data_IF_608505894673
#
_entry.id   IF_608505894673
#
_cell.length_a   1.000
_cell.length_b   1.000
_cell.length_c   1.000
_cell.angle_alpha   90.00
_cell.angle_beta   90.00
_cell.angle_gamma   90.00
#
_symmetry.space_group_name_H-M   'P 1'
#
loop_
_entity.id
_entity.type
_entity.pdbx_description
1 polymer ?
#
# COMPACT_ATOMS: atom_id res chain seq x y z
N UNK A 1 -15.33 -24.48 16.32
CA UNK A 1 -13.58 -24.91 15.50
C UNK A 1 -13.42 -23.69 15.50
N UNK A 2 -12.14 -23.49 16.31
CA UNK A 2 -11.78 -21.68 15.84
C UNK A 2 -11.05 -21.55 14.66
N UNK A 3 -11.37 -20.23 13.42
CA UNK A 3 -11.16 -20.27 12.10
C UNK A 3 -10.55 -18.59 12.67
N UNK A 4 -9.47 -18.43 11.96
CA UNK A 4 -8.87 -16.75 11.57
C UNK A 4 -9.71 -16.82 9.95
N UNK A 5 -10.13 -15.19 9.95
CA UNK A 5 -10.20 -14.65 8.92
C UNK A 5 -9.53 -13.63 8.53
N UNK A 6 -8.58 -13.39 7.66
CA UNK A 6 -7.61 -12.80 7.04
C UNK A 6 -7.38 -12.32 5.87
N UNK A 7 -8.66 -11.78 4.69
CA UNK A 7 -8.19 -11.61 4.00
C UNK A 7 -7.53 -9.75 3.38
N UNK A 8 -7.31 -9.52 2.30
CA UNK A 8 -6.78 -8.52 1.56
C UNK A 8 -8.18 -7.86 1.25
N UNK A 9 -8.26 -6.41 0.58
CA UNK A 9 -9.28 -5.98 0.06
C UNK A 9 -9.23 -6.74 -1.55
N UNK A 10 -10.30 -6.52 -1.74
CA UNK A 10 -10.46 -6.80 -3.70
C UNK A 10 -10.71 -6.18 -4.44
N UNK A 11 -9.41 -5.24 -4.89
CA UNK A 11 -9.37 -4.06 -5.67
C UNK A 11 -10.12 -3.93 -6.31
N UNK A 12 -11.11 -2.52 -6.41
CA UNK A 12 -11.98 -1.82 -7.00
C UNK A 12 -13.70 -2.61 -6.69
N UNK A 13 -13.79 -3.63 -5.36
CA UNK A 13 -14.30 -4.18 -5.70
C UNK A 13 -14.78 -4.52 -3.77
N UNK A 14 -14.25 -4.73 -3.19
CA UNK A 14 -14.41 -5.06 -1.90
C UNK A 14 -13.19 -4.45 -0.68
N UNK A 15 -13.70 -3.95 0.26
CA UNK A 15 -12.62 -3.58 1.13
C UNK A 15 -12.24 -5.14 2.00
N UNK A 16 -11.73 -5.06 2.92
CA UNK A 16 -10.65 -5.97 3.15
C UNK A 16 -11.44 -6.18 4.55
N UNK A 17 -12.65 -5.70 5.40
CA UNK A 17 -13.62 -5.68 6.10
C UNK A 17 -14.79 -6.12 5.34
N UNK A 18 -15.32 -5.80 4.52
CA UNK A 18 -16.39 -6.49 4.04
C UNK A 18 -16.29 -8.06 3.19
N UNK A 19 -15.00 -7.70 2.74
CA UNK A 19 -14.80 -9.39 2.24
C UNK A 19 -14.37 -10.44 3.79
N UNK A 20 -13.49 -9.98 4.63
CA UNK A 20 -13.65 -11.05 5.80
C UNK A 20 -15.28 -11.12 6.68
N UNK A 21 -16.21 -10.00 6.44
CA UNK A 21 -17.48 -10.38 6.75
C UNK A 21 -18.25 -11.22 5.95
N UNK A 22 -17.57 -11.20 4.65
CA UNK A 22 -18.95 -12.28 3.47
C UNK A 22 -18.20 -13.26 4.31
N UNK A 23 -16.92 -13.88 3.92
CA UNK A 23 -16.09 -15.01 4.21
C UNK A 23 -16.58 -15.65 5.84
N UNK A 24 -16.75 -14.68 6.65
CA UNK A 24 -17.13 -14.87 8.10
C UNK A 24 -19.09 -15.38 8.31
N UNK A 25 -19.81 -14.58 7.19
CA UNK A 25 -21.12 -15.00 6.75
C UNK A 25 -21.26 -16.60 6.01
N UNK A 26 -19.98 -16.65 5.51
CA UNK A 26 -20.14 -18.26 4.81
C UNK A 26 -20.11 -19.17 5.54
N UNK A 27 -19.09 -19.03 5.80
CA UNK A 27 -18.72 -20.04 7.52
C UNK A 27 -19.65 -20.15 8.01
N UNK A 28 -20.27 -19.52 8.75
CA UNK A 28 -21.16 -19.40 10.09
C UNK A 28 -22.69 -19.95 9.25
N UNK A 29 -22.79 -19.93 8.10
CA UNK A 29 -23.79 -20.70 7.36
C UNK A 29 -23.86 -22.24 7.10
N UNK A 30 -22.61 -22.95 7.02
CA UNK A 30 -21.77 -24.20 7.11
C UNK A 30 -21.83 -24.66 8.34
N UNK A 31 -21.11 -23.59 10.07
CA UNK A 31 -20.92 -23.81 11.31
C UNK A 31 -21.35 -22.81 11.97
N UNK A 32 -22.46 -23.02 12.07
CA UNK A 32 -22.97 -21.83 12.65
C UNK A 32 -21.87 -21.58 14.41
N UNK A 33 -22.05 -22.72 15.16
CA UNK A 33 -21.16 -22.76 16.36
C UNK A 33 -19.65 -22.71 15.97
N UNK A 34 -19.12 -22.09 15.05
CA UNK A 34 -17.50 -22.01 14.87
C UNK A 34 -17.30 -20.61 15.47
N UNK A 35 -16.00 -20.57 16.26
CA UNK A 35 -15.73 -19.56 16.83
C UNK A 35 -14.59 -18.49 15.62
N UNK A 36 -15.30 -17.38 15.14
CA UNK A 36 -14.52 -16.72 13.99
C UNK A 36 -13.66 -15.39 14.43
N UNK A 37 -12.44 -15.15 14.14
CA UNK A 37 -11.61 -14.27 14.11
C UNK A 37 -11.57 -13.07 12.89
N UNK A 38 -12.23 -12.39 13.10
CA UNK A 38 -12.25 -11.25 11.47
C UNK A 38 -11.14 -10.70 11.67
N UNK A 39 -9.54 -10.75 11.16
CA UNK A 39 -8.95 -9.54 11.30
C UNK A 39 -7.90 -9.21 9.74
N UNK A 40 -9.09 -7.97 9.11
CA UNK A 40 -8.73 -7.70 7.74
C UNK A 40 -7.25 -6.91 7.96
N UNK A 41 -6.74 -7.67 6.95
CA UNK A 41 -4.81 -7.17 6.67
C UNK A 41 -4.90 -6.54 5.52
N UNK A 42 -3.44 -6.01 5.14
CA UNK A 42 -3.09 -5.51 3.69
C UNK A 42 -1.95 -5.11 3.62
N UNK A 43 -1.80 -5.14 2.60
CA UNK A 43 0.18 -4.84 2.20
C UNK A 43 0.49 -3.52 1.79
N UNK A 44 0.24 -2.42 2.30
CA UNK A 44 1.00 -1.38 2.96
C UNK A 44 0.51 -0.36 1.36
N UNK A 45 -0.51 -1.20 0.61
CA UNK A 45 -1.15 -0.43 -0.36
C UNK A 45 -2.81 0.09 0.55
N UNK A 46 -3.91 0.54 -0.69
CA UNK A 46 -5.01 0.81 -0.59
C UNK A 46 -5.84 0.18 1.07
N UNK A 47 -6.54 0.83 1.71
CA UNK A 47 -6.57 -0.15 3.30
C UNK A 47 -5.76 -0.22 4.04
N UNK A 48 -4.81 0.19 4.11
CA UNK A 48 -3.57 -0.53 5.08
C UNK A 48 -3.90 0.72 6.33
N UNK A 49 -4.65 1.60 6.29
CA UNK A 49 -4.71 2.89 7.30
C UNK A 49 -5.82 2.26 8.00
N UNK A 50 -6.62 1.61 7.16
CA UNK A 50 -8.38 0.91 7.42
C UNK A 50 -8.02 -0.17 8.90
N UNK A 51 -6.82 -0.79 8.22
CA UNK A 51 -6.98 -1.93 8.80
C UNK A 51 -6.42 -2.00 10.09
N UNK A 52 -5.03 -0.45 10.35
CA UNK A 52 -4.38 -0.47 11.67
C UNK A 52 -5.08 0.13 12.23
N UNK A 53 -6.03 1.45 11.81
CA UNK A 53 -6.66 1.88 13.01
C UNK A 53 -7.96 0.96 13.96
N UNK A 54 -8.55 0.08 12.94
CA UNK A 54 -9.41 -0.84 13.07
C UNK A 54 -8.33 -1.80 14.03
N UNK A 55 -7.29 -2.55 13.74
CA UNK A 55 -6.82 -3.47 14.82
C UNK A 55 -6.17 -2.71 15.99
N UNK A 56 -5.95 -1.35 16.03
CA UNK A 56 -5.93 -0.75 17.36
C UNK A 56 -6.55 0.28 18.20
N UNK A 57 -7.91 -0.21 17.77
CA UNK A 57 -8.87 1.08 18.55
C UNK A 57 -8.30 2.47 18.31
N UNK A 58 -7.95 2.84 17.17
CA UNK A 58 -7.56 4.43 16.52
C UNK A 58 -8.37 4.85 16.50
N UNK A 59 -8.22 5.88 15.73
CA UNK A 59 -9.47 7.36 14.69
C UNK A 59 -8.71 7.77 13.73
N UNK A 60 -9.49 7.97 12.83
CA UNK A 60 -9.07 9.03 11.62
C UNK A 60 -9.40 10.39 11.68
N UNK A 61 -8.64 10.94 11.20
CA UNK A 61 -8.57 12.59 10.79
C UNK A 61 -8.77 12.82 9.68
N UNK A 62 -9.65 13.51 9.06
CA UNK A 62 -10.02 14.42 8.05
C UNK A 62 -9.12 15.58 8.09
N UNK A 63 -8.69 15.83 6.99
CA UNK A 63 -8.15 17.26 6.35
C UNK A 63 -8.43 17.41 4.82
N UNK A 64 -8.69 18.43 4.60
CA UNK A 64 -8.78 19.01 2.90
C UNK A 64 -6.95 19.41 2.82
N UNK A 65 -6.49 18.38 1.51
CA UNK A 65 -5.20 18.86 1.47
C UNK A 65 -5.38 18.66 0.04
N UNK A 66 -3.67 19.37 -1.06
CA UNK A 66 -3.84 19.62 -2.37
C UNK A 66 -3.91 18.34 -3.00
N UNK A 67 -4.42 17.97 -4.27
CA UNK A 67 -4.60 16.80 -4.80
C UNK A 67 -3.37 17.38 -5.74
N UNK A 68 -2.99 15.68 -6.76
CA UNK A 68 -2.00 15.44 -7.64
C UNK A 68 -2.03 16.60 -8.45
N UNK A 69 -3.62 17.35 -8.98
CA UNK A 69 -3.67 17.78 -10.14
C UNK A 69 -3.88 19.41 -9.10
N UNK A 70 -3.32 19.73 -8.38
CA UNK A 70 -3.44 20.97 -7.27
C UNK A 70 -4.92 21.07 -6.95
N UNK A 71 -6.30 20.41 -7.48
CA UNK A 71 -7.05 20.31 -6.72
C UNK A 71 -7.67 20.54 -5.20
N UNK A 72 -8.28 21.06 -4.19
CA UNK A 72 -8.65 20.44 -2.92
C UNK A 72 -9.40 18.99 -2.94
N UNK A 73 -8.86 18.25 -2.35
CA UNK A 73 -9.13 16.76 -1.98
C UNK A 73 -9.70 16.77 -0.39
N UNK A 74 -10.24 15.85 -0.30
CA UNK A 74 -10.42 15.06 1.03
C UNK A 74 -9.42 13.64 1.49
N UNK A 75 -8.84 14.15 2.13
CA UNK A 75 -8.35 13.00 2.52
C UNK A 75 -8.13 12.58 4.00
N UNK A 76 -7.55 11.75 4.17
CA UNK A 76 -7.52 11.42 5.69
C UNK A 76 -6.16 10.71 6.14
N UNK A 77 -5.98 10.78 7.40
CA UNK A 77 -4.92 9.70 8.51
C UNK A 77 -5.31 9.82 9.43
N UNK A 78 -4.99 8.22 9.94
CA UNK A 78 -4.63 7.71 11.37
C UNK A 78 -4.04 7.74 11.55
N UNK A 79 -4.47 8.10 13.33
CA UNK A 79 -3.82 7.68 14.72
C UNK A 79 -4.30 6.99 15.36
N UNK A 80 -3.31 6.18 15.36
CA UNK A 80 -3.25 4.65 16.10
C UNK A 80 -3.65 4.74 17.58
N UNK A 81 -4.13 3.58 18.29
CA UNK A 81 -4.50 3.31 20.10
C UNK A 81 -3.56 3.62 20.81
N UNK A 82 -1.99 3.75 20.40
CA UNK A 82 -1.25 4.30 20.93
C UNK A 82 -1.28 6.22 21.15
N UNK A 83 -1.78 6.45 20.49
CA UNK A 83 -2.21 7.98 20.61
C UNK A 83 -1.03 8.73 19.64
N UNK A 84 0.44 7.95 19.20
CA UNK A 84 1.80 8.55 18.83
C UNK A 84 1.92 8.22 17.49
N UNK A 85 1.30 6.88 16.91
CA UNK A 85 1.74 6.62 15.53
C UNK A 85 0.67 6.86 14.98
N UNK A 86 1.28 7.70 13.86
CA UNK A 86 0.26 8.17 12.42
C UNK A 86 0.25 7.01 11.51
N UNK A 87 -0.92 7.17 10.80
CA UNK A 87 -0.87 5.57 9.59
C UNK A 87 -1.33 6.98 8.18
N UNK A 88 -0.51 7.10 7.40
CA UNK A 88 -1.06 7.88 6.13
C UNK A 88 -0.85 7.01 4.83
N UNK A 89 -2.04 6.77 4.13
CA UNK A 89 -1.65 6.47 2.74
C UNK A 89 -1.65 7.33 2.34
N UNK A 90 -0.39 7.78 0.94
CA UNK A 90 -0.35 8.61 0.24
C UNK A 90 -1.26 8.93 -1.09
N UNK A 91 -2.33 7.79 -0.87
CA UNK A 91 -3.10 7.73 -2.31
C UNK A 91 -4.06 8.38 -2.03
N UNK A 92 -4.34 8.44 -0.63
CA UNK A 92 -5.72 9.60 -0.18
C UNK A 92 -5.30 10.95 -0.52
N UNK A 93 -4.27 11.44 -0.84
CA UNK A 93 -3.89 12.96 -1.38
C UNK A 93 -3.30 13.23 -2.36
N UNK A 94 -2.20 12.13 -2.97
CA UNK A 94 -1.34 12.27 -4.71
C UNK A 94 -1.65 10.98 -4.90
N UNK A 95 -2.83 9.77 -4.73
CA UNK A 95 -2.92 8.57 -5.11
C UNK A 95 -4.11 8.98 -7.02
N UNK A 96 -3.55 7.89 -7.55
CA UNK A 96 -4.35 7.36 -8.60
C UNK A 96 -5.84 7.47 -9.16
N UNK A 97 -5.90 7.10 -7.73
CA UNK A 97 -7.46 6.85 -7.32
C UNK A 97 -8.54 8.77 -7.51
N UNK A 98 -7.60 9.25 -7.52
CA UNK A 98 -8.07 11.23 -7.42
C UNK A 98 -8.47 11.60 -8.92
N UNK A 99 -7.82 10.81 -9.64
CA UNK A 99 -7.56 11.22 -11.04
C UNK A 99 -8.57 10.55 -12.46
N UNK A 100 -9.36 10.78 -12.86
CA UNK A 100 -9.67 10.36 -14.39
C UNK A 100 -8.47 9.48 -15.28
N UNK A 101 -8.71 8.52 -15.78
CA UNK A 101 -7.88 8.19 -16.79
C UNK A 101 -7.26 9.35 -17.40
N UNK A 102 -8.02 10.04 -18.37
CA UNK A 102 -8.19 10.91 -19.17
C UNK A 102 -6.79 12.37 -18.95
N UNK A 103 -6.99 12.19 -17.69
CA UNK A 103 -6.25 13.44 -17.14
C UNK A 103 -5.04 13.19 -16.40
N UNK A 104 -4.71 11.72 -17.03
CA UNK A 104 -2.93 11.48 -16.32
C UNK A 104 -1.92 11.81 -17.08
N UNK A 105 -1.33 12.62 -16.04
CA UNK A 105 -0.12 13.25 -16.45
C UNK A 105 0.85 13.37 -15.05
N UNK A 106 2.23 12.60 -15.33
CA UNK A 106 3.19 12.63 -14.24
C UNK A 106 4.11 13.53 -14.74
N UNK A 107 3.94 14.12 -15.64
CA UNK A 107 5.01 15.50 -15.77
C UNK A 107 4.19 16.94 -14.97
N UNK A 108 2.76 16.58 -14.72
CA UNK A 108 1.98 17.73 -13.72
C UNK A 108 1.61 17.06 -11.88
N UNK A 109 1.84 16.20 -12.10
CA UNK A 109 1.20 15.19 -10.78
C UNK A 109 1.96 15.98 -9.52
N UNK A 110 1.89 16.31 -8.87
CA UNK A 110 2.69 16.99 -7.41
C UNK A 110 2.34 16.00 -5.92
N UNK A 111 3.14 15.56 -5.39
CA UNK A 111 2.82 14.59 -3.81
C UNK A 111 3.33 15.81 -2.57
N UNK A 112 2.37 17.16 -3.06
CA UNK A 112 2.58 17.79 -2.32
C UNK A 112 1.17 17.85 -0.69
N UNK A 113 0.02 17.32 -1.22
CA UNK A 113 -0.85 17.11 -0.38
C UNK A 113 -0.15 15.91 0.78
N UNK A 114 0.29 14.97 0.50
CA UNK A 114 1.13 14.02 1.08
C UNK A 114 2.21 14.22 2.25
N UNK A 115 3.14 15.77 2.25
CA UNK A 115 3.50 16.38 2.81
C UNK A 115 2.85 17.11 3.84
N UNK A 116 1.66 17.89 3.23
CA UNK A 116 0.24 18.19 4.22
C UNK A 116 -0.28 17.27 5.29
N UNK A 117 -0.47 15.88 4.79
CA UNK A 117 -0.53 15.28 5.88
C UNK A 117 0.49 14.96 6.80
N UNK A 118 1.84 14.67 6.32
CA UNK A 118 2.68 14.47 7.52
C UNK A 118 2.61 15.86 8.26
N UNK A 119 2.41 17.22 7.59
CA UNK A 119 2.49 18.40 8.51
C UNK A 119 1.19 18.20 9.35
N UNK A 120 0.29 17.88 8.63
CA UNK A 120 -0.79 18.10 10.07
C UNK A 120 -1.03 16.94 10.73
N UNK A 121 -0.63 15.66 10.82
CA UNK A 121 0.10 14.76 11.99
C UNK A 121 1.15 15.52 12.69
N UNK A 122 2.10 15.85 12.53
CA UNK A 122 3.20 16.40 13.08
C UNK A 122 2.44 17.39 14.21
N UNK A 123 1.63 18.31 13.42
CA UNK A 123 0.87 19.42 14.35
C UNK A 123 -0.07 18.77 15.30
N UNK A 124 -0.61 17.97 15.28
CA UNK A 124 -1.70 17.16 16.04
C UNK A 124 -0.73 15.77 16.71
N UNK A 125 0.72 16.02 17.23
CA UNK A 125 1.72 15.70 17.90
C UNK A 125 2.10 14.44 17.58
N UNK A 126 1.90 13.80 16.51
CA UNK A 126 2.40 11.96 16.00
C UNK A 126 3.92 12.56 15.74
N UNK A 127 4.39 11.56 16.10
CA UNK A 127 6.30 11.02 16.22
C UNK A 127 6.52 9.85 15.65
N UNK A 128 5.71 8.92 15.69
CA UNK A 128 5.73 7.70 14.77
C UNK A 128 4.74 7.55 13.82
N UNK A 129 5.69 7.22 12.62
CA UNK A 129 4.72 7.70 11.41
C UNK A 129 4.80 6.23 10.16
N UNK A 130 3.69 5.51 9.99
CA UNK A 130 3.67 4.44 8.52
C UNK A 130 3.11 5.05 7.61
N UNK A 131 3.69 5.07 6.36
CA UNK A 131 3.68 5.67 5.31
C UNK A 131 3.06 4.54 4.19
N UNK A 132 1.90 4.28 4.09
CA UNK A 132 1.79 3.74 3.03
C UNK A 132 2.00 4.09 1.40
N UNK A 133 3.05 3.73 0.83
CA UNK A 133 3.03 4.70 -0.42
C UNK A 133 2.64 3.92 -1.88
N UNK A 134 1.75 2.62 -1.86
CA UNK A 134 0.90 2.26 -2.79
C UNK A 134 0.16 3.44 -3.84
N UNK A 135 0.15 2.98 -4.84
CA UNK A 135 -1.44 3.49 -5.87
C UNK A 135 -1.32 5.48 -5.84
N UNK A 136 0.64 5.98 -6.04
CA UNK A 136 0.69 7.20 -6.48
C UNK A 136 0.25 7.63 -8.16
N UNK A 137 0.16 8.66 -7.94
CA UNK A 137 -0.11 9.52 -9.15
C UNK A 137 0.87 10.02 -9.84
N UNK A 138 1.61 10.29 -8.97
CA UNK A 138 3.29 11.39 -8.87
C UNK A 138 4.29 10.63 -9.66
N UNK A 139 5.29 11.31 -9.96
CA UNK A 139 6.07 10.97 -10.85
C UNK A 139 7.22 12.07 -10.39
N UNK A 140 7.04 12.83 -9.17
CA UNK A 140 7.78 14.12 -9.07
C UNK A 140 8.88 14.03 -8.36
N UNK A 141 9.54 12.95 -7.62
CA UNK A 141 10.49 12.62 -7.19
C UNK A 141 10.73 12.55 -5.64
N UNK A 142 9.22 13.13 -4.93
CA UNK A 142 8.87 13.90 -3.90
C UNK A 142 9.20 14.87 -3.04
N UNK A 143 9.36 15.92 -4.62
CA UNK A 143 9.20 17.42 -4.62
C UNK A 143 8.34 17.88 -4.27
N UNK A 144 7.01 17.44 -4.09
CA UNK A 144 5.78 18.22 -3.96
C UNK A 144 6.02 17.90 -1.93
N UNK A 145 6.15 16.68 -1.84
CA UNK A 145 6.20 16.43 -0.29
C UNK A 145 6.70 17.01 0.46
N UNK A 146 8.17 17.50 -0.06
CA UNK A 146 9.22 18.32 0.17
C UNK A 146 9.74 20.15 0.36
N UNK A 147 8.08 19.98 -0.15
CA UNK A 147 7.81 21.47 -0.83
C UNK A 147 6.76 21.88 0.18
N UNK A 148 6.03 21.07 0.54
CA UNK A 148 4.76 20.96 1.79
C UNK A 148 5.43 21.17 3.05
N UNK A 149 6.67 20.42 3.48
CA UNK A 149 7.62 20.86 4.91
C UNK A 149 8.38 21.17 5.14
N UNK A 150 8.80 22.50 3.90
CA UNK A 150 9.43 23.50 3.99
C UNK A 150 10.78 23.81 3.14
N UNK A 151 10.82 22.50 2.51
CA UNK A 151 12.50 22.57 1.68
C UNK A 151 11.99 23.33 0.52
N UNK A 152 12.95 24.22 0.43
CA UNK A 152 13.03 25.58 -0.48
C UNK A 152 13.99 24.35 -2.02
N UNK A 153 13.17 24.62 -3.21
CA UNK A 153 13.84 23.82 -4.76
C UNK A 153 13.34 25.21 -5.31
N UNK A 154 15.17 25.51 -5.58
CA UNK A 154 15.45 26.43 -6.78
C UNK A 154 15.70 26.34 -8.48
N UNK A 155 15.50 26.91 -8.63
CA UNK A 155 15.86 27.29 -9.89
C UNK A 155 16.85 27.99 -9.91
N UNK A 156 17.58 28.64 -11.50
CA UNK A 156 18.94 29.19 -11.81
C UNK A 156 18.86 30.64 -11.68
N UNK A 157 17.55 31.20 -11.21
CA UNK A 157 17.61 32.70 -10.77
C UNK A 157 17.32 32.53 -9.39
N UNK A 158 17.64 31.27 -8.56
CA UNK A 158 17.08 31.10 -6.67
C UNK A 158 15.63 31.56 -6.66
N UNK A 159 14.69 31.32 -7.39
CA UNK A 159 13.49 31.82 -7.62
C UNK A 159 12.79 29.81 -6.85
N UNK A 160 11.80 29.76 -6.16
CA UNK A 160 11.08 28.29 -6.08
C UNK A 160 10.76 27.74 -6.87
N UNK A 161 10.90 26.66 -7.88
CA UNK A 161 10.26 25.76 -8.57
C UNK A 161 8.82 25.80 -8.29
N UNK A 162 8.06 25.08 -9.24
CA UNK A 162 6.65 24.77 -9.11
C UNK A 162 6.29 23.56 -8.87
N UNK A 163 4.90 23.08 -9.23
CA UNK A 163 4.95 21.63 -8.92
C UNK A 163 4.97 20.47 -10.00
N UNK A 164 5.31 19.43 -9.78
CA UNK A 164 5.13 17.89 -10.55
C UNK A 164 6.28 17.95 -11.21
N UNK A 165 5.98 16.28 -12.05
CA UNK A 165 7.22 15.95 -12.11
C UNK A 165 8.14 16.90 -13.68
N UNK A 166 7.44 17.67 -14.14
CA UNK A 166 7.92 18.74 -15.09
C UNK A 166 9.07 19.51 -14.81
N UNK A 167 8.49 20.37 -13.16
CA UNK A 167 9.56 20.81 -12.64
C UNK A 167 11.16 20.28 -11.82
N UNK A 168 11.42 18.96 -12.38
CA UNK A 168 12.75 18.42 -11.66
C UNK A 168 13.35 18.77 -12.63
N UNK A 169 13.13 19.17 -13.88
CA UNK A 169 14.11 20.19 -15.29
C UNK A 169 14.49 21.44 -14.89
N UNK A 170 14.23 22.03 -13.74
CA UNK A 170 14.57 23.44 -13.10
C UNK A 170 15.66 23.77 -12.36
N UNK A 171 15.31 22.32 -11.49
CA UNK A 171 15.84 22.79 -9.98
C UNK A 171 17.52 22.35 -10.38
N UNK A 172 18.17 23.02 -9.49
CA UNK A 172 19.35 23.70 -9.48
C UNK A 172 19.85 23.37 -8.47
N UNK A 173 19.40 23.88 -7.22
CA UNK A 173 19.66 23.96 -5.64
C UNK A 173 18.54 23.23 -4.67
N UNK A 174 18.90 23.14 -3.42
CA UNK A 174 18.28 22.22 -2.24
C UNK A 174 18.41 23.43 -1.54
N UNK A 175 17.58 23.95 -0.98
CA UNK A 175 17.56 24.47 0.32
C UNK A 175 16.88 23.67 1.73
N UNK A 176 17.02 23.56 2.71
CA UNK A 176 16.38 22.70 4.16
C UNK A 176 16.74 23.41 5.14
N UNK A 177 17.03 25.00 5.28
CA UNK A 177 16.64 26.09 6.26
C UNK A 177 15.26 26.16 6.89
N UNK A 178 14.29 26.60 6.33
CA UNK A 178 12.64 25.83 6.64
C UNK A 178 12.27 24.27 6.78
N UNK A 179 12.72 23.60 6.42
CA UNK A 179 12.89 22.29 6.73
C UNK A 179 12.21 21.57 8.18
N UNK A 180 11.10 21.02 8.43
CA UNK A 180 10.33 20.93 9.33
C UNK A 180 11.34 20.42 10.69
N UNK A 181 11.91 21.09 11.50
CA UNK A 181 12.88 20.03 12.27
C UNK A 181 12.23 19.33 13.07
N UNK A 182 11.19 18.99 13.12
CA UNK A 182 10.85 17.96 14.32
C UNK A 182 10.70 16.57 13.75
N UNK A 183 10.87 16.91 12.13
CA UNK A 183 11.24 15.49 11.19
C UNK A 183 12.33 14.81 11.51
N UNK A 184 13.76 15.28 11.74
CA UNK A 184 14.71 14.85 12.50
C UNK A 184 14.74 13.63 14.32
N UNK A 185 13.48 14.60 14.51
CA UNK A 185 12.95 13.39 16.07
C UNK A 185 11.99 12.50 15.69
N UNK A 186 11.30 11.95 14.47
CA UNK A 186 10.92 11.24 14.23
C UNK A 186 10.58 9.94 13.84
N UNK A 187 10.30 8.96 14.14
CA UNK A 187 10.15 7.70 13.50
C UNK A 187 9.25 7.26 12.37
N UNK A 188 9.80 6.99 11.23
CA UNK A 188 9.24 6.89 9.65
C UNK A 188 9.66 5.32 9.21
N UNK A 189 8.53 4.49 8.92
CA UNK A 189 8.42 3.45 8.27
C UNK A 189 7.42 3.17 6.76
N UNK A 190 8.15 3.46 6.01
CA UNK A 190 7.33 3.51 4.31
C UNK A 190 7.56 1.62 4.65
N UNK A 191 6.03 1.61 4.42
CA UNK A 191 5.20 0.16 3.72
C UNK A 191 5.63 -0.19 2.52
N UNK A 192 6.24 -0.55 2.08
CA UNK A 192 6.75 -0.87 0.09
C UNK A 192 7.74 -2.20 0.49
N UNK A 193 7.34 -2.89 -0.73
CA UNK A 193 7.86 -4.00 -1.22
C UNK A 193 8.59 -3.92 -2.60
N UNK A 194 8.50 -2.42 -2.96
CA UNK A 194 8.67 -2.30 -4.22
C UNK A 194 10.80 -2.32 -3.86
N UNK A 195 11.42 -2.50 -4.73
CA UNK A 195 12.85 -2.61 -4.50
C UNK A 195 13.11 -1.85 -6.40
N UNK A 196 12.37 -1.46 -6.96
CA UNK A 196 13.06 -0.31 -8.18
C UNK A 196 13.62 0.63 -7.35
N UNK A 197 14.78 0.63 -8.38
CA UNK A 197 15.84 2.43 -8.49
C UNK A 197 15.07 3.15 -8.38
N UNK A 198 15.71 4.41 -8.54
CA UNK A 198 15.27 6.22 -8.69
C UNK A 198 15.16 5.61 -10.05
N UNK A 199 16.39 5.56 -10.56
CA UNK A 199 16.24 5.45 -12.47
C UNK A 199 16.61 4.59 -13.13
N UNK A 200 16.71 4.59 -14.51
CA UNK A 200 17.50 3.55 -15.30
C UNK A 200 15.96 2.57 -15.80
N UNK A 201 16.18 1.99 -16.71
CA UNK A 201 15.14 1.07 -17.29
C UNK A 201 14.54 0.06 -16.31
N UNK A 202 14.65 -0.05 -14.91
CA UNK A 202 14.26 -0.91 -13.79
C UNK A 202 13.65 0.79 -12.77
N UNK A 203 13.88 1.59 -13.44
CA UNK A 203 13.47 2.74 -12.51
C UNK A 203 12.32 3.33 -12.29
N UNK A 204 11.68 4.29 -11.61
CA UNK A 204 10.44 5.12 -11.40
C UNK A 204 9.96 5.48 -12.52
N UNK A 205 10.11 5.75 -13.75
CA UNK A 205 9.49 6.55 -14.73
C UNK A 205 8.95 5.04 -15.59
N UNK A 206 10.03 4.06 -15.76
CA UNK A 206 10.27 3.19 -16.82
C UNK A 206 9.16 2.17 -16.19
N UNK A 207 9.38 1.90 -14.81
CA UNK A 207 8.24 0.34 -14.58
C UNK A 207 6.99 1.30 -14.21
N UNK A 208 6.76 2.49 -13.67
CA UNK A 208 5.36 2.90 -12.91
C UNK A 208 4.84 4.03 -13.67
N UNK A 209 5.60 4.97 -14.18
CA UNK A 209 5.26 5.99 -15.39
C UNK A 209 3.94 5.63 -16.27
N UNK A 210 4.18 4.62 -17.21
CA UNK A 210 3.00 3.86 -17.97
C UNK A 210 1.28 4.08 -17.61
N UNK A 211 1.38 3.39 -15.89
CA UNK A 211 0.27 3.62 -15.54
C UNK A 211 -0.45 4.42 -14.97
N UNK A 212 0.75 5.42 -14.54
CA UNK A 212 0.42 7.03 -14.52
C UNK A 212 0.16 7.80 -15.57
N UNK A 213 0.14 7.27 -17.00
CA UNK A 213 -0.26 8.20 -17.65
C UNK A 213 1.35 8.64 -19.21
N UNK A 214 2.30 8.32 -18.77
CA UNK A 214 3.31 8.77 -19.35
C UNK A 214 3.78 8.46 -20.61
N UNK A 215 3.53 8.79 -21.04
CA UNK A 215 4.07 8.12 -22.80
C UNK A 215 6.12 7.81 -22.78
N UNK A 216 6.16 7.37 -24.06
CA UNK A 216 7.64 7.06 -23.79
C UNK A 216 8.86 8.38 -23.73
N UNK A 217 8.74 9.38 -24.57
CA UNK A 217 9.02 11.00 -24.25
C UNK A 217 9.14 11.39 -22.78
N UNK A 218 8.02 11.38 -22.48
CA UNK A 218 7.71 11.63 -20.76
C UNK A 218 8.55 10.94 -20.11
N UNK A 219 8.88 9.27 -20.12
CA UNK A 219 9.47 8.34 -19.33
C UNK A 219 10.99 9.13 -19.82
N UNK A 220 11.47 9.18 -20.66
CA UNK A 220 12.45 9.62 -21.14
C UNK A 220 13.36 10.84 -20.62
N UNK A 221 12.10 12.12 -20.35
CA UNK A 221 12.46 13.45 -20.03
C UNK A 221 12.68 13.00 -18.62
N UNK A 222 11.68 12.22 -17.75
CA UNK A 222 11.51 12.09 -16.42
C UNK A 222 12.87 11.47 -15.70
N UNK A 223 13.04 10.33 -16.71
CA UNK A 223 14.30 9.15 -16.14
C UNK A 223 15.79 10.10 -15.85
N UNK A 224 15.38 11.17 -17.25
CA UNK A 224 16.69 11.77 -17.12
C UNK A 224 17.06 13.13 -15.76
N UNK A 225 15.74 13.65 -15.76
CA UNK A 225 15.73 14.94 -14.34
C UNK A 225 15.53 14.13 -13.23
N UNK A 226 15.05 12.87 -13.01
CA UNK A 226 15.35 12.18 -11.92
C UNK A 226 16.39 11.77 -11.57
N UNK A 227 17.64 11.27 -12.87
CA UNK A 227 19.26 11.38 -12.55
C UNK A 227 19.64 12.66 -11.86
N UNK A 228 19.16 13.96 -12.41
CA UNK A 228 19.70 15.56 -12.44
C UNK A 228 19.80 15.20 -10.75
N UNK A 229 18.40 15.37 -10.70
CA UNK A 229 17.66 15.32 -8.59
C UNK A 229 18.47 14.53 -8.36
N UNK A 230 19.13 12.93 -8.37
CA UNK A 230 19.36 12.21 -7.71
C UNK A 230 20.94 12.57 -6.97
N UNK A 231 21.18 13.43 -8.13
CA UNK A 231 22.88 14.06 -8.07
C UNK A 231 22.74 15.15 -6.72
N UNK A 232 22.10 15.97 -6.95
CA UNK A 232 21.54 16.86 -6.50
C UNK A 232 21.47 16.82 -4.54
N UNK A 233 21.21 15.61 -4.33
CA UNK A 233 20.14 15.15 -3.23
C UNK A 233 21.29 14.37 -3.37
N UNK A 234 22.31 13.66 -3.73
CA UNK A 234 23.82 13.04 -2.87
C UNK A 234 24.54 14.26 -2.75
N UNK A 235 24.92 15.54 -3.46
CA UNK A 235 25.58 16.56 -2.95
C UNK A 235 24.95 16.81 -1.49
N UNK A 236 23.60 17.33 -1.47
CA UNK A 236 22.98 17.76 -0.33
C UNK A 236 23.08 17.01 0.99
N UNK A 237 22.46 15.92 1.15
CA UNK A 237 22.48 14.79 2.19
C UNK A 237 23.11 13.71 2.29
N UNK A 238 24.47 13.55 1.13
CA UNK A 238 25.24 12.34 0.74
C UNK A 238 24.82 10.64 0.71
N UNK A 239 23.09 11.18 0.59
CA UNK A 239 22.89 9.82 -0.03
C UNK A 239 22.42 9.52 -1.78
N UNK A 240 23.51 9.21 -2.37
CA UNK A 240 23.14 8.50 -3.69
C UNK A 240 21.57 7.43 -3.84
N UNK A 241 20.68 8.13 -4.50
CA UNK A 241 19.56 7.36 -4.91
C UNK A 241 19.41 6.75 -6.10
N UNK A 242 20.64 7.11 -6.99
CA UNK A 242 20.36 6.48 -8.39
C UNK A 242 19.97 5.13 -8.55
N UNK A 243 20.73 3.95 -8.29
CA UNK A 243 20.37 2.94 -7.75
C UNK A 243 19.88 2.44 -7.15
N UNK A 244 19.88 2.97 -5.98
CA UNK A 244 19.22 2.83 -4.62
C UNK A 244 17.90 1.91 -4.29
N UNK A 245 17.63 0.37 -3.97
CA UNK A 245 17.11 -0.24 -4.25
C UNK A 245 15.56 0.46 -3.12
N UNK A 246 14.76 0.60 -3.65
CA UNK A 246 13.03 1.02 -3.07
C UNK A 246 12.95 2.32 -3.04
N UNK A 247 14.56 3.14 -3.71
CA UNK A 247 14.11 4.30 -4.23
C UNK A 247 12.87 5.53 -4.89
N UNK A 248 12.92 4.24 -5.93
CA UNK A 248 12.00 4.37 -7.31
C UNK A 248 10.70 4.16 -6.40
N UNK A 249 10.16 3.88 -5.53
CA UNK A 249 8.95 3.39 -4.95
C UNK A 249 7.82 4.58 -4.79
N UNK A 250 6.68 4.47 -5.38
CA UNK A 250 5.68 6.17 -5.76
C UNK A 250 6.25 7.21 -6.40
N UNK A 251 6.79 7.06 -7.47
CA UNK A 251 7.52 8.20 -8.24
C UNK A 251 8.36 8.42 -7.47
N UNK A 252 9.49 8.17 -6.99
CA UNK A 252 10.73 8.53 -5.95
C UNK A 252 10.01 9.36 -4.92
N UNK A 253 9.41 9.40 -4.64
CA UNK A 253 9.30 9.31 -2.84
C UNK A 253 9.67 8.54 -1.91
N UNK A 254 9.82 7.05 -2.32
CA UNK A 254 10.55 6.21 -1.71
C UNK A 254 12.35 6.84 -1.16
N UNK A 255 12.57 7.27 -2.10
CA UNK A 255 14.07 7.61 -2.46
C UNK A 255 14.24 8.90 -1.12
N UNK A 256 12.76 10.22 -1.58
CA UNK A 256 12.90 11.54 -0.42
C UNK A 256 12.84 10.71 0.38
N UNK A 257 12.34 9.92 1.15
CA UNK A 257 12.12 9.22 2.74
C UNK A 257 13.77 8.87 3.14
N UNK A 258 14.56 8.00 2.08
CA UNK A 258 15.75 7.68 2.48
C UNK A 258 16.97 8.50 2.42
N UNK A 259 16.84 9.51 1.93
CA UNK A 259 17.29 10.60 1.77
C UNK A 259 17.02 11.38 2.79
N UNK A 260 16.05 11.80 3.11
CA UNK A 260 15.96 13.32 4.06
C UNK A 260 14.98 12.95 5.35
N UNK A 261 14.65 11.74 5.68
CA UNK A 261 14.10 10.91 6.90
C UNK A 261 14.81 10.26 7.18
N UNK A 262 14.57 10.57 8.69
CA UNK A 262 15.18 8.87 9.83
C UNK A 262 13.92 7.47 9.46
N UNK A 263 14.41 7.53 8.15
CA UNK A 263 13.22 6.51 7.34
C UNK A 263 13.91 4.82 7.84
N UNK A 264 13.08 3.85 7.79
CA UNK A 264 13.52 2.38 7.16
C UNK A 264 12.23 1.88 6.66
N UNK A 265 12.86 0.79 5.57
CA UNK A 265 11.18 0.29 4.86
C UNK A 265 11.36 -0.99 5.41
N UNK A 266 9.73 -1.06 5.74
CA UNK A 266 9.23 -2.70 5.86
C UNK A 266 8.25 -3.13 4.84
N UNK A 267 7.99 -4.11 4.82
CA UNK A 267 6.88 -4.98 3.98
C UNK A 267 6.10 -4.73 4.41
N UNK A 268 5.17 -4.68 3.39
CA UNK A 268 3.38 -3.81 4.32
C UNK A 268 3.18 -4.78 5.22
N UNK A 269 2.96 -5.92 4.70
CA UNK A 269 2.43 -7.12 4.98
C UNK A 269 2.89 -7.45 6.49
N UNK A 270 3.87 -7.38 6.66
CA UNK A 270 4.97 -7.34 7.93
C UNK A 270 4.19 -6.26 9.03
N UNK A 271 3.86 -5.08 8.59
CA UNK A 271 3.51 -4.19 9.56
C UNK A 271 2.25 -4.37 10.16
N UNK A 272 1.48 -4.47 8.67
CA UNK A 272 0.05 -5.34 9.48
C UNK A 272 -0.42 -6.63 10.26
N UNK A 273 0.67 -7.56 9.89
CA UNK A 273 0.34 -8.56 10.86
C UNK A 273 1.33 -8.32 12.33
N UNK A 274 2.01 -7.58 12.68
CA UNK A 274 2.68 -7.04 13.66
C UNK A 274 1.58 -5.99 14.44
N UNK A 275 0.83 -4.84 14.02
CA UNK A 275 -0.37 -3.95 14.79
C UNK A 275 -1.46 -5.06 14.76
N UNK A 276 -2.07 -6.12 13.49
CA UNK A 276 -2.92 -6.86 14.10
C UNK A 276 -2.68 -7.89 14.90
N UNK A 277 -1.66 -8.10 15.39
CA UNK A 277 -1.30 -9.09 16.29
C UNK A 277 -1.30 -10.67 15.65
N UNK A 278 -1.42 -10.64 14.26
CA UNK A 278 -1.98 -12.16 13.43
C UNK A 278 -1.79 -13.19 13.88
N UNK A 279 0.02 -13.21 14.26
CA UNK A 279 0.43 -14.20 14.94
C UNK A 279 -0.13 -14.97 16.18
N UNK A 280 -0.29 -13.72 16.95
CA UNK A 280 -1.05 -14.47 18.38
C UNK A 280 -1.99 -14.61 18.07
N UNK A 281 -3.12 -13.89 17.51
CA UNK A 281 -4.68 -14.94 17.26
C UNK A 281 -4.63 -16.23 16.54
N UNK A 282 -3.56 -16.66 15.80
CA UNK A 282 -3.71 -17.43 15.17
C UNK A 282 -3.23 -18.89 15.92
N UNK A 283 -3.27 -18.76 17.40
CA UNK A 283 -3.16 -19.42 18.42
C UNK A 283 -4.31 -20.01 18.77
N UNK A 284 -4.00 -21.48 18.75
CA UNK A 284 -5.32 -22.37 18.59
C UNK A 284 -6.07 -22.72 16.92
N UNK A 285 -6.19 -21.97 16.55
CA UNK A 285 -6.84 -21.97 14.91
C UNK A 285 -6.83 -23.29 14.36
N UNK A 286 -8.07 -23.61 13.81
CA UNK A 286 -7.79 -24.92 13.07
C UNK A 286 -7.55 -24.97 11.49
N UNK A 287 -7.62 -23.35 11.22
CA UNK A 287 -7.78 -23.38 9.84
C UNK A 287 -7.67 -21.75 9.33
N UNK A 288 -7.26 -21.30 8.09
CA UNK A 288 -7.35 -19.47 8.06
C UNK A 288 -8.05 -19.58 6.88
N UNK A 289 -9.04 -18.18 6.67
CA UNK A 289 -9.09 -18.08 5.00
C UNK A 289 -7.89 -16.73 4.89
N UNK A 290 -7.64 -16.56 3.82
CA UNK A 290 -7.62 -15.39 3.17
C UNK A 290 -7.81 -15.11 2.04
N UNK A 291 -7.10 -14.28 1.27
CA UNK A 291 -7.99 -13.70 -0.39
C UNK A 291 -7.33 -12.12 -0.67
N UNK A 292 -7.40 -12.28 -1.62
CA UNK A 292 -7.33 -10.80 -2.29
C UNK A 292 -7.95 -11.05 -3.87
N UNK A 293 -8.27 -9.45 -4.66
CA UNK A 293 -8.48 -9.45 -5.71
C UNK A 293 -8.10 -10.35 -6.88
N UNK A 294 -6.59 -10.52 -7.03
CA UNK A 294 -6.12 -11.71 -8.00
C UNK A 294 -4.96 -12.22 -7.62
N UNK A 295 -4.99 -13.42 -7.44
CA UNK A 295 -4.09 -14.31 -6.79
C UNK A 295 -3.34 -14.77 -8.24
N UNK A 296 -1.99 -14.82 -8.59
CA UNK A 296 -1.28 -15.05 -9.28
C UNK A 296 0.23 -15.47 -8.66
N UNK A 297 1.26 -15.42 -9.60
CA UNK A 297 2.94 -15.83 -9.15
C UNK A 297 3.29 -14.71 -8.36
N UNK A 298 3.07 -13.15 -8.73
CA UNK A 298 3.51 -12.01 -8.14
C UNK A 298 2.94 -12.03 -6.24
N UNK A 299 1.88 -12.86 -6.02
CA UNK A 299 1.55 -12.79 -4.62
C UNK A 299 2.45 -13.50 -4.09
N UNK A 300 3.60 -14.18 -4.67
CA UNK A 300 4.22 -15.16 -3.80
C UNK A 300 5.47 -13.83 -3.66
N UNK A 301 5.38 -12.81 -4.46
CA UNK A 301 6.45 -11.94 -4.03
C UNK A 301 6.40 -10.80 -2.49
N UNK A 302 5.46 -11.18 -2.07
CA UNK A 302 4.90 -10.47 -0.55
C UNK A 302 4.07 -9.89 -0.19
N UNK A 303 2.82 -10.27 -1.05
CA UNK A 303 1.58 -9.66 -1.12
C UNK A 303 0.74 -10.40 0.51
N UNK A 304 0.03 -9.80 0.93
CA UNK A 304 -1.19 -10.31 2.03
C UNK A 304 -1.53 -11.80 2.10
N UNK A 305 -1.82 -12.24 1.23
CA UNK A 305 -2.27 -14.02 1.30
C UNK A 305 -0.94 -14.84 1.66
N UNK A 306 0.06 -13.88 0.94
CA UNK A 306 1.54 -14.93 1.19
C UNK A 306 1.85 -14.34 3.08
N UNK A 307 1.86 -13.57 2.91
CA UNK A 307 2.34 -13.18 4.51
C UNK A 307 1.66 -14.01 5.55
N UNK A 308 0.00 -14.03 5.50
CA UNK A 308 -0.83 -14.56 6.19
C UNK A 308 -0.67 -16.20 6.45
N UNK A 309 -0.19 -16.43 4.84
CA UNK A 309 -0.02 -18.14 4.85
C UNK A 309 1.52 -18.21 5.70
N UNK A 310 2.77 -17.48 5.37
CA UNK A 310 4.11 -18.19 5.86
C UNK A 310 3.65 -18.30 7.62
N UNK A 311 3.37 -17.10 8.01
CA UNK A 311 2.70 -17.34 9.55
C UNK A 311 2.11 -18.57 10.00
N UNK A 312 0.53 -18.58 9.35
CA UNK A 312 -0.02 -20.09 9.74
C UNK A 312 0.59 -21.54 9.50
N UNK A 313 1.60 -21.08 8.23
CA UNK A 313 2.50 -22.54 8.13
C UNK A 313 3.22 -22.93 9.14
N UNK A 314 4.38 -21.87 10.17
CA UNK A 314 4.93 -21.65 11.24
C UNK A 314 4.33 -22.96 12.38
N UNK A 315 2.97 -22.51 12.44
CA UNK A 315 1.94 -23.69 13.02
C UNK A 315 1.52 -24.04 12.66
N UNK A 316 1.43 -25.21 11.71
CA UNK A 316 1.06 -25.96 10.84
C UNK A 316 -0.48 -26.00 10.38
N UNK A 317 -1.07 -24.74 10.50
CA UNK A 317 -2.37 -24.34 10.24
C UNK A 317 -2.86 -24.11 8.88
N UNK A 318 -3.60 -24.86 8.00
CA UNK A 318 -4.03 -25.08 6.70
C UNK A 318 -4.61 -23.51 6.48
N UNK A 319 -4.39 -23.36 5.44
CA UNK A 319 -4.87 -21.79 4.75
C UNK A 319 -5.60 -21.89 3.41
N UNK A 320 -6.93 -21.71 3.41
CA UNK A 320 -7.52 -21.35 2.18
C UNK A 320 -7.56 -19.64 1.71
N UNK A 321 -7.04 -19.80 0.12
CA UNK A 321 -7.05 -18.80 -0.15
C UNK A 321 -8.67 -18.68 -1.37
N UNK A 322 -9.00 -17.18 -0.87
CA UNK A 322 -10.38 -17.07 -2.04
C UNK A 322 -9.94 -15.56 -2.69
N UNK A 323 -9.96 -15.89 -4.04
CA UNK A 323 -9.07 -15.00 -5.24
C UNK A 323 -10.47 -14.32 -6.00
N UNK A 324 -10.62 -13.36 -6.08
CA UNK A 324 -11.37 -13.10 -7.20
C UNK A 324 -11.32 -13.51 -8.67
N UNK A 325 -10.16 -13.53 -8.97
CA UNK A 325 -9.54 -14.21 -10.01
C UNK A 325 -8.21 -15.10 -10.43
N UNK A 326 -7.94 -15.97 -10.11
CA UNK A 326 -6.64 -17.10 -10.56
C UNK A 326 -5.72 -16.63 -11.74
N UNK A 327 -4.51 -15.91 -11.53
CA UNK A 327 -3.62 -16.20 -12.71
C UNK A 327 -2.88 -16.72 -13.23
N UNK A 328 -1.81 -17.43 -13.67
CA UNK A 328 -0.59 -17.88 -13.89
C UNK A 328 0.17 -18.19 -12.57
N UNK A 329 0.87 -19.04 -12.51
CA UNK A 329 1.84 -19.17 -11.64
C UNK A 329 1.88 -19.58 -9.96
N UNK A 330 0.27 -20.18 -9.64
CA UNK A 330 -0.19 -20.15 -7.98
C UNK A 330 0.35 -21.26 -7.53
N UNK A 331 1.05 -21.89 -8.09
CA UNK A 331 1.73 -23.42 -7.86
C UNK A 331 2.70 -23.47 -6.61
N UNK A 332 3.48 -21.60 -7.04
CA UNK A 332 4.47 -21.37 -6.09
C UNK A 332 4.04 -20.90 -4.45
N UNK A 333 2.55 -20.74 -4.62
CA UNK A 333 2.37 -20.23 -3.27
C UNK A 333 2.19 -21.76 -2.30
N UNK A 334 1.91 -22.84 -3.17
CA UNK A 334 1.64 -23.79 -1.94
C UNK A 334 2.76 -23.93 -0.69
N UNK A 335 4.07 -24.52 -1.72
CA UNK A 335 4.85 -24.52 -0.81
C UNK A 335 5.49 -23.25 0.73
N UNK A 336 4.47 -22.18 0.13
CA UNK A 336 5.02 -20.82 1.22
C UNK A 336 3.82 -21.25 2.22
N UNK A 337 2.83 -22.02 2.13
CA UNK A 337 1.65 -22.69 3.37
C UNK A 337 0.32 -22.50 2.79
N UNK A 338 -0.21 -21.51 1.70
CA UNK A 338 -1.03 -21.80 1.14
C UNK A 338 -1.56 -23.56 0.61
N UNK A 339 -2.80 -23.80 1.35
CA UNK A 339 -3.47 -25.44 0.89
C UNK A 339 -3.83 -25.11 -0.08
N UNK A 340 -5.29 -24.65 -0.31
CA UNK A 340 -5.67 -24.81 -1.56
C UNK A 340 -6.05 -23.04 -2.03
N UNK A 341 -6.41 -22.64 -3.35
CA UNK A 341 -6.41 -21.72 -3.90
C UNK A 341 -8.12 -21.91 -4.93
N UNK A 342 -8.85 -21.21 -4.63
CA UNK A 342 -10.47 -21.29 -5.10
C UNK A 342 -10.83 -19.51 -5.94
N UNK A 343 -10.97 -19.56 -6.75
CA UNK A 343 -12.06 -18.53 -7.49
C UNK A 343 -13.19 -18.51 -7.06
N UNK A 344 -13.80 -17.35 -6.43
CA UNK A 344 -14.77 -16.82 -6.26
C UNK A 344 -15.81 -16.72 -7.34
N UNK A 345 -15.76 -17.09 -8.46
CA UNK A 345 -16.38 -16.65 -9.59
C UNK A 345 -16.82 -18.28 -9.94
N UNK A 346 -18.45 -17.96 -9.56
CA UNK A 346 -18.62 -19.66 -9.78
C UNK A 346 -19.86 -20.11 -11.25
N UNK A 347 -19.25 -18.90 -12.20
CA UNK A 347 -20.14 -19.07 -13.79
C UNK A 347 -19.51 -18.30 -14.59
N UNK A 348 -19.50 -18.10 -16.00
CA UNK A 348 -19.16 -17.26 -16.79
C UNK A 348 -20.17 -15.80 -16.62
N UNK A 349 -19.51 -14.84 -15.74
CA UNK A 349 -20.34 -13.85 -15.77
C UNK A 349 -19.18 -12.32 -16.34
N UNK A 350 -19.78 -11.22 -16.44
CA UNK A 350 -19.03 -10.10 -16.62
C UNK A 350 -17.97 -9.95 -15.77
N UNK A 351 -17.22 -8.80 -15.53
CA UNK A 351 -15.72 -8.76 -14.28
C UNK A 351 -16.90 -7.08 -13.64
N UNK A 352 -18.05 -6.21 -14.47
CA UNK A 352 -18.67 -5.70 -13.95
C UNK A 352 -19.81 -6.65 -12.70
N UNK A 353 -20.26 -7.96 -13.53
CA UNK A 353 -21.18 -8.29 -12.54
C UNK A 353 -20.33 -9.43 -11.45
N UNK A 354 -18.96 -9.81 -11.88
CA UNK A 354 -18.55 -10.10 -10.60
C UNK A 354 -17.89 -9.32 -9.06
N UNK A 355 -17.78 -8.40 -9.98
CA UNK A 355 -17.19 -7.38 -9.13
C UNK A 355 -18.99 -6.43 -8.41
N UNK A 356 -19.91 -6.09 -8.48
CA UNK A 356 -20.97 -5.81 -8.16
C UNK A 356 -21.23 -7.48 -7.27
N UNK A 357 -21.18 -8.96 -7.46
CA UNK A 357 -22.01 -9.71 -6.86
C UNK A 357 -20.49 -10.24 -5.82
N UNK A 358 -19.32 -9.91 -5.88
CA UNK A 358 -18.50 -10.39 -5.06
C UNK A 358 -18.58 -10.80 -3.79
N UNK A 359 -19.52 -9.78 -2.87
CA UNK A 359 -19.98 -10.02 -1.81
C UNK A 359 -20.59 -11.72 -1.57
N UNK A 360 -21.84 -11.94 -2.02
CA UNK A 360 -22.18 -13.04 -1.92
C UNK A 360 -21.38 -14.07 -2.80
N UNK A 361 -20.74 -14.17 -3.79
CA UNK A 361 -20.04 -14.69 -4.40
C UNK A 361 -18.89 -15.22 -3.08
N UNK A 362 -18.64 -14.41 -2.50
CA UNK A 362 -16.83 -14.77 -1.65
C UNK A 362 -17.91 -15.54 -0.69
N UNK A 363 -19.35 -15.03 -0.21
CA UNK A 363 -19.91 -16.35 1.21
C UNK A 363 -19.81 -17.56 0.40
N UNK A 364 -20.31 -17.59 -0.65
CA UNK A 364 -20.68 -18.70 -1.36
C UNK A 364 -19.47 -20.00 -0.88
N UNK A 365 -18.46 -19.12 -2.17
CA UNK A 365 -17.18 -20.23 -1.63
C UNK A 365 -16.75 -20.33 -0.63
N UNK A 366 -17.00 -19.36 0.33
CA UNK A 366 -16.31 -19.81 1.84
C UNK A 366 -17.07 -20.78 2.51
N UNK A 367 -18.61 -20.57 2.41
CA UNK A 367 -19.06 -21.82 2.92
C UNK A 367 -19.08 -23.29 2.24
N UNK A 368 -18.61 -23.39 0.61
CA UNK A 368 -18.32 -24.64 0.28
C UNK A 368 -16.68 -25.23 0.95
N UNK A 369 -16.03 -24.35 1.00
CA UNK A 369 -14.43 -24.65 1.17
C UNK A 369 -14.44 -25.08 2.83
N UNK A 370 -15.53 -24.15 3.53
CA UNK A 370 -15.61 -25.03 5.29
C UNK A 370 -16.03 -26.34 5.07
N UNK A 371 -17.08 -26.40 4.12
CA UNK A 371 -18.21 -27.29 4.17
C UNK A 371 -17.16 -28.95 3.65
N UNK A 372 -16.30 -28.43 3.12
CA UNK A 372 -15.22 -29.52 2.33
C UNK A 372 -14.65 -30.02 3.26
N UNK A 373 -13.83 -29.08 3.91
CA UNK A 373 -12.46 -29.34 5.31
C UNK A 373 -13.35 -30.02 6.39
N UNK A 374 -14.41 -29.58 6.63
CA UNK A 374 -15.35 -30.12 8.28
C UNK A 374 -15.63 -31.35 7.42
N UNK A 375 -15.95 -32.01 6.48
CA UNK A 375 -16.32 -33.86 5.99
C UNK A 375 -15.28 -34.04 6.23
N UNK A 376 -13.82 -33.74 6.32
CA UNK A 376 -12.67 -34.62 6.21
C UNK A 376 -12.55 -35.01 7.46
N UNK A 377 -12.75 -34.00 8.27
CA UNK A 377 -12.13 -33.92 9.52
C UNK A 377 -13.27 -35.13 10.75
N UNK A 378 -14.61 -35.31 10.11
CA UNK A 378 -15.16 -36.25 10.60
C UNK A 378 -14.86 -37.78 9.91
N UNK A 379 -14.32 -37.90 8.81
CA UNK A 379 -14.28 -38.59 8.04
C UNK A 379 -12.55 -39.74 9.09
N UNK A 380 -12.38 -39.14 9.98
CA UNK A 380 -11.59 -39.96 11.16
C UNK A 380 -12.36 -40.32 12.31
#
# INVERSE_FOLDING_TARGET
MKIVIAPDSFKGSLSAFEAASAINRGIKKALPKAETLVVPVADGGEGTMDSLVAATNGRKVDVTVTGPLLDKVQASYGILGDQQTCVIEMASASGLCLIHPEQRNPLLTTSYGTGELIKKALDDGCRKFILAIGGSATNDGGIGMLQALGVKLLDSNRKPVGYGGAELSQIVAIDMEEFDSRISTCDFIIASDVQNPLIGRNGASHIFGPQKGATPEMIAFLDHHLSIWADLVEETTGTRLHDKPGAGAAGGIGGAFQAFFPSITKRGIDIVIEYTELERKLTGAQCVFTGEGQIDAQTASGKTPMGVAQIAKKHGIPVFALAGSIGEGIERLYPCGITSVHSIVNAPISLEEAIEKANELLAATAEQVIRTYTATLNAR
#
